data_IF_346383258425
#
_entry.id   IF_346383258425
#
_cell.length_a   1.000
_cell.length_b   1.000
_cell.length_c   1.000
_cell.angle_alpha   90.00
_cell.angle_beta   90.00
_cell.angle_gamma   90.00
#
_symmetry.space_group_name_H-M   'P 1'
#
loop_
_entity.id
_entity.type
_entity.pdbx_description
1 polymer ?
#
# COMPACT_ATOMS: atom_id res chain seq x y z
N UNK A 1 21.89 15.90 -27.90
CA UNK A 1 21.35 17.91 -27.23
C UNK A 1 22.44 18.69 -28.45
N UNK A 2 21.97 19.38 -29.15
CA UNK A 2 22.87 20.53 -30.08
C UNK A 2 22.42 21.69 -29.98
N UNK A 3 23.48 22.68 -30.23
CA UNK A 3 23.34 24.06 -29.79
C UNK A 3 23.25 24.76 -31.11
N UNK A 4 22.32 25.48 -31.35
CA UNK A 4 21.77 26.63 -32.40
C UNK A 4 22.64 28.04 -31.99
N UNK A 5 23.14 28.48 -32.86
CA UNK A 5 23.44 29.75 -32.97
C UNK A 5 22.90 30.45 -34.16
N UNK A 6 22.46 31.88 -33.85
CA UNK A 6 21.57 32.66 -34.82
C UNK A 6 22.15 33.98 -34.54
N UNK A 7 22.87 34.88 -35.32
CA UNK A 7 22.81 36.34 -35.14
C UNK A 7 22.16 37.35 -35.88
N UNK A 8 21.16 36.68 -36.78
CA UNK A 8 20.27 37.50 -37.20
C UNK A 8 18.78 36.31 -37.88
N UNK A 9 17.82 36.63 -37.59
CA UNK A 9 16.91 35.69 -38.36
C UNK A 9 16.84 35.31 -40.15
N UNK A 10 17.46 36.40 -40.41
CA UNK A 10 17.94 36.20 -42.24
C UNK A 10 19.20 35.51 -42.76
N UNK A 11 20.26 35.15 -41.70
CA UNK A 11 21.27 34.17 -41.95
C UNK A 11 20.61 32.58 -41.76
N UNK A 12 20.66 31.87 -41.97
CA UNK A 12 21.00 30.44 -41.80
C UNK A 12 21.94 30.09 -40.51
N UNK A 13 21.48 29.12 -39.71
CA UNK A 13 21.94 28.80 -37.98
C UNK A 13 23.24 28.12 -38.25
N UNK A 14 23.94 28.05 -37.52
CA UNK A 14 24.52 27.38 -37.23
C UNK A 14 24.72 26.27 -36.01
N UNK A 15 24.73 24.98 -36.48
CA UNK A 15 24.46 23.82 -35.75
C UNK A 15 25.25 22.97 -35.10
N UNK A 16 25.73 22.77 -33.79
CA UNK A 16 26.66 21.90 -33.55
C UNK A 16 26.46 20.55 -33.99
N UNK A 17 27.62 20.04 -33.46
CA UNK A 17 27.24 18.12 -33.46
C UNK A 17 26.74 17.84 -32.63
N UNK A 18 26.01 16.17 -32.67
CA UNK A 18 25.61 15.88 -31.55
C UNK A 18 26.49 15.49 -30.42
N UNK A 19 25.76 16.32 -29.61
CA UNK A 19 26.52 15.61 -27.83
C UNK A 19 25.30 14.51 -27.21
N UNK A 20 26.07 13.13 -27.05
CA UNK A 20 24.89 12.49 -26.35
C UNK A 20 25.60 12.64 -24.62
N UNK A 21 24.56 12.76 -23.92
CA UNK A 21 24.71 12.74 -22.48
C UNK A 21 23.69 11.68 -21.96
N UNK A 22 24.40 10.68 -20.93
CA UNK A 22 23.72 10.17 -20.08
C UNK A 22 23.02 11.04 -18.56
N UNK A 23 21.57 10.82 -18.59
CA UNK A 23 21.32 11.44 -17.47
C UNK A 23 20.50 10.21 -16.33
N UNK A 24 21.19 9.87 -15.61
CA UNK A 24 20.93 8.80 -14.27
C UNK A 24 19.67 9.56 -13.57
N UNK A 25 18.41 9.15 -13.85
CA UNK A 25 17.07 9.68 -12.64
C UNK A 25 17.38 8.86 -11.46
N UNK A 26 16.89 9.11 -10.48
CA UNK A 26 16.52 8.52 -9.19
C UNK A 26 15.44 8.56 -9.03
N UNK A 27 14.82 7.30 -8.24
CA UNK A 27 13.24 6.95 -7.92
C UNK A 27 13.47 8.57 -6.48
N UNK A 28 12.39 8.94 -6.54
CA UNK A 28 12.31 9.72 -5.64
C UNK A 28 11.65 8.92 -3.88
N UNK A 29 12.37 9.20 -2.76
CA UNK A 29 12.40 9.16 -1.78
C UNK A 29 10.84 8.45 -0.95
N UNK A 30 10.37 7.84 -0.98
CA UNK A 30 9.49 7.79 0.10
C UNK A 30 8.95 8.82 1.45
N UNK A 31 8.47 9.67 1.22
CA UNK A 31 7.77 9.93 3.05
C UNK A 31 7.58 8.63 3.98
N UNK A 32 8.03 9.02 4.42
CA UNK A 32 8.23 8.26 5.98
C UNK A 32 7.31 9.01 6.89
N UNK A 33 6.00 8.56 7.76
CA UNK A 33 4.97 8.88 8.70
C UNK A 33 5.61 8.24 10.03
N UNK A 34 4.90 9.14 11.17
CA UNK A 34 5.05 8.11 12.10
C UNK A 34 3.88 7.37 11.86
N UNK A 35 4.61 6.08 12.95
CA UNK A 35 3.51 4.94 12.95
C UNK A 35 3.23 4.30 14.09
N UNK A 36 2.39 3.42 14.37
CA UNK A 36 2.37 2.47 15.21
C UNK A 36 2.40 1.15 14.41
N UNK A 37 3.02 -0.03 15.92
CA UNK A 37 2.89 -1.29 15.30
C UNK A 37 1.77 -2.38 15.19
N UNK A 38 1.39 -3.27 14.62
CA UNK A 38 0.01 -3.53 14.90
C UNK A 38 0.79 -4.79 14.84
N UNK A 39 1.02 -5.87 16.16
CA UNK A 39 1.61 -7.17 16.48
C UNK A 39 0.77 -7.92 16.87
N UNK A 40 0.42 -9.68 16.30
CA UNK A 40 -0.14 -10.23 16.39
C UNK A 40 0.01 -11.82 16.17
N UNK A 41 -0.77 -12.78 15.93
CA UNK A 41 -0.92 -14.12 15.56
C UNK A 41 -0.45 -14.08 14.07
N UNK A 42 -0.89 -13.09 13.40
CA UNK A 42 -0.53 -12.67 11.66
C UNK A 42 1.08 -12.50 11.29
N UNK A 43 1.20 -12.03 12.03
CA UNK A 43 2.90 -12.02 12.33
C UNK A 43 3.77 -13.08 13.38
N UNK A 44 3.31 -13.66 13.65
CA UNK A 44 4.41 -14.49 15.07
C UNK A 44 4.45 -14.06 15.91
N UNK A 45 3.84 -12.62 16.44
CA UNK A 45 4.10 -11.87 17.79
C UNK A 45 5.59 -11.08 17.18
N UNK A 46 6.30 -11.20 16.17
CA UNK A 46 7.22 -10.64 15.26
C UNK A 46 7.65 -9.22 15.17
N UNK A 47 8.09 -8.42 15.84
CA UNK A 47 8.15 -6.39 14.85
C UNK A 47 8.68 -6.55 14.10
N UNK A 48 9.32 -7.58 13.34
CA UNK A 48 10.19 -7.24 12.04
C UNK A 48 9.60 -7.85 11.01
N UNK A 49 7.76 -8.61 10.98
CA UNK A 49 7.33 -8.86 10.33
C UNK A 49 5.49 -7.83 10.31
N UNK A 50 6.05 -7.18 11.24
CA UNK A 50 4.67 -5.97 11.70
C UNK A 50 4.06 -5.27 10.47
N UNK A 51 2.94 -4.84 10.22
CA UNK A 51 2.46 -4.43 9.54
C UNK A 51 2.18 -2.58 10.90
N UNK A 52 2.09 -1.69 9.41
CA UNK A 52 1.82 -0.55 10.76
C UNK A 52 0.36 0.48 10.23
N UNK A 53 -0.04 1.01 11.60
CA UNK A 53 -0.79 2.20 11.23
C UNK A 53 0.03 3.08 11.53
N UNK A 54 -0.54 4.51 10.87
CA UNK A 54 0.62 5.57 10.28
C UNK A 54 -0.29 6.78 10.42
N UNK A 55 0.42 7.73 11.14
CA UNK A 55 -0.16 9.24 11.68
C UNK A 55 0.15 10.16 10.30
N UNK A 56 -0.66 10.27 9.56
CA UNK A 56 -0.83 11.00 8.02
C UNK A 56 -0.89 12.64 8.65
N UNK A 57 -0.80 12.60 9.34
CA UNK A 57 -1.33 14.44 9.96
C UNK A 57 -0.40 14.90 10.68
N UNK A 58 0.84 13.70 11.10
CA UNK A 58 2.11 13.98 12.04
C UNK A 58 1.35 14.94 13.40
N UNK A 59 0.66 14.67 14.14
CA UNK A 59 -0.29 15.25 14.61
C UNK A 59 -0.20 14.57 16.59
N UNK A 60 0.17 13.27 15.95
CA UNK A 60 0.24 11.77 16.87
C UNK A 60 -1.48 12.06 17.48
N UNK A 61 -3.01 12.21 16.97
CA UNK A 61 -3.89 12.07 17.35
C UNK A 61 -4.85 10.85 16.68
N UNK A 62 -4.47 10.54 15.33
CA UNK A 62 -4.95 9.67 14.58
C UNK A 62 -3.67 8.81 14.02
N UNK A 63 -4.00 7.29 14.28
CA UNK A 63 -3.14 6.42 13.20
C UNK A 63 -4.21 5.49 12.37
N UNK A 64 -3.78 5.55 11.09
CA UNK A 64 -4.83 4.58 10.21
C UNK A 64 -3.88 3.64 9.14
N UNK A 65 -4.66 2.81 8.50
CA UNK A 65 -3.77 1.86 7.70
C UNK A 65 -4.35 0.74 7.40
N UNK A 66 -4.31 0.04 6.27
CA UNK A 66 -4.76 -1.43 6.29
C UNK A 66 -3.66 -2.13 6.48
N UNK A 67 -4.54 -3.49 7.08
CA UNK A 67 -3.38 -4.31 8.03
C UNK A 67 -4.06 -6.50 7.37
N UNK A 68 -3.46 -6.76 6.77
CA UNK A 68 -3.97 -8.22 6.80
C UNK A 68 -3.58 -8.78 7.76
N UNK A 69 -4.44 -9.62 8.14
CA UNK A 69 -4.52 -10.54 9.50
C UNK A 69 -4.26 -12.61 8.80
N UNK A 70 -4.41 -12.26 7.22
CA UNK A 70 -4.25 -13.87 6.82
C UNK A 70 -5.87 -14.79 7.34
N UNK A 71 -6.27 -14.21 7.98
CA UNK A 71 -7.68 -14.78 8.64
C UNK A 71 -7.33 -15.09 10.34
N UNK A 72 -6.03 -14.38 10.85
CA UNK A 72 -5.87 -15.04 12.58
C UNK A 72 -6.15 -13.56 12.76
N UNK A 73 -7.14 -12.95 12.94
CA UNK A 73 -7.25 -11.31 13.66
C UNK A 73 -7.99 -11.61 14.82
N UNK A 74 -8.61 -13.03 14.92
CA UNK A 74 -9.41 -13.18 16.14
C UNK A 74 -8.48 -13.78 16.75
N UNK A 75 -7.37 -14.61 16.09
CA UNK A 75 -6.09 -15.42 17.57
C UNK A 75 -5.31 -14.16 18.19
N UNK A 76 -5.25 -12.84 18.09
CA UNK A 76 -5.14 -11.89 19.31
C UNK A 76 -4.03 -11.10 18.27
N UNK A 77 -4.26 -9.39 18.87
CA UNK A 77 -2.91 -8.35 18.21
C UNK A 77 -3.05 -7.63 19.14
N UNK A 78 -1.73 -6.81 19.49
CA UNK A 78 -1.48 -5.44 20.40
C UNK A 78 -1.10 -4.56 19.25
N UNK A 79 -1.31 -3.10 19.73
CA UNK A 79 -0.52 -1.77 19.25
C UNK A 79 0.46 -1.76 20.05
N UNK A 80 1.99 -1.20 19.48
CA UNK A 80 2.70 -0.21 20.17
C UNK A 80 3.33 0.53 19.61
N UNK A 81 3.90 1.56 20.34
CA UNK A 81 4.25 2.80 19.78
C UNK A 81 5.37 2.71 19.51
N UNK A 82 6.15 2.19 19.99
CA UNK A 82 8.17 1.29 19.91
C UNK A 82 7.93 0.04 18.83
N UNK A 83 9.09 0.20 18.12
CA UNK A 83 9.49 -1.21 17.56
C UNK A 83 10.30 -2.32 18.76
N UNK A 84 9.36 -3.49 19.41
CA UNK A 84 9.55 -3.81 20.35
C UNK A 84 8.60 -4.54 21.99
N UNK A 85 8.67 -4.51 22.78
CA UNK A 85 8.06 -4.58 23.67
C UNK A 85 8.53 -4.18 24.72
N UNK A 86 8.26 -2.63 24.97
CA UNK A 86 8.88 -1.82 25.83
C UNK A 86 7.96 -1.27 27.06
N UNK A 87 6.81 -2.17 26.52
CA UNK A 87 5.98 -1.72 28.26
C UNK A 87 4.77 -0.33 27.73
N UNK A 88 4.96 -0.14 26.12
CA UNK A 88 4.08 0.78 25.55
C UNK A 88 2.65 -0.39 25.13
N UNK A 89 2.87 -1.25 25.06
CA UNK A 89 1.90 -2.19 24.45
C UNK A 89 0.44 -1.44 24.77
N UNK A 90 -0.42 -1.47 24.10
CA UNK A 90 -2.07 -1.55 24.04
C UNK A 90 -3.02 -3.00 23.64
N UNK A 91 -3.57 -3.18 23.89
CA UNK A 91 -4.58 -4.03 23.43
C UNK A 91 -6.26 -3.56 24.00
N UNK A 92 -6.83 -4.53 24.41
CA UNK A 92 -8.30 -4.60 24.77
C UNK A 92 -8.95 -5.02 26.00
N UNK A 93 -9.85 -4.55 26.78
CA UNK A 93 -10.23 -5.76 27.83
C UNK A 93 -11.52 -5.67 27.58
N UNK A 94 -12.34 -4.72 26.41
CA UNK A 94 -13.60 -4.93 26.45
C UNK A 94 -13.71 -6.59 26.09
N UNK A 95 -15.24 -7.04 26.03
CA UNK A 95 -16.16 -7.87 25.58
C UNK A 95 -16.54 -7.97 24.26
N UNK A 96 -16.98 -6.87 24.21
CA UNK A 96 -17.77 -6.47 22.61
C UNK A 96 -17.33 -5.63 21.75
N UNK A 97 -17.14 -5.58 20.62
CA UNK A 97 -17.31 -4.65 19.29
C UNK A 97 -18.69 -3.86 19.24
N UNK A 98 -18.34 -2.34 19.63
CA UNK A 98 -19.62 -1.54 19.64
C UNK A 98 -19.42 -0.62 18.42
N UNK A 99 -20.45 -0.14 17.68
CA UNK A 99 -20.48 0.71 16.43
C UNK A 99 -18.60 0.20 15.78
N UNK A 100 -18.23 -0.54 15.38
CA UNK A 100 -17.09 -1.25 14.88
C UNK A 100 -15.84 -0.40 15.85
N UNK A 101 -15.73 -0.27 17.14
CA UNK A 101 -14.99 -0.28 18.00
C UNK A 101 -14.74 -0.87 18.74
N UNK A 102 -13.71 -1.09 19.64
CA UNK A 102 -13.25 -1.12 21.05
C UNK A 102 -12.61 -0.33 21.62
N UNK A 103 -12.35 -0.17 22.87
CA UNK A 103 -11.88 0.62 23.88
C UNK A 103 -10.16 -0.25 23.82
N UNK A 104 -9.44 0.47 23.49
CA UNK A 104 -7.83 0.12 23.53
C UNK A 104 -6.61 0.80 24.73
N UNK A 105 -6.38 0.15 25.79
CA UNK A 105 -4.95 0.58 27.13
C UNK A 105 -4.67 -1.25 27.42
N UNK A 106 -3.59 -0.89 27.98
CA UNK A 106 -2.79 -1.94 28.61
C UNK A 106 -3.95 -2.93 28.92
N UNK A 107 -3.44 -3.91 28.66
CA UNK A 107 -4.67 -5.10 28.39
C UNK A 107 -4.69 -6.34 27.69
N UNK A 108 -5.13 -7.38 27.63
CA UNK A 108 -5.56 -8.40 26.58
C UNK A 108 -5.55 -8.12 25.25
N UNK A 109 -5.61 -9.85 24.46
CA UNK A 109 -5.12 -9.19 23.28
C UNK A 109 -6.05 -8.68 22.49
N UNK A 110 -6.50 -7.84 21.53
CA UNK A 110 -7.40 -7.22 20.82
C UNK A 110 -7.45 -8.68 19.48
N UNK A 111 -8.96 -9.48 20.00
CA UNK A 111 -9.19 -11.06 19.17
C UNK A 111 -10.76 -10.80 18.70
N UNK A 112 -11.82 -9.75 18.55
CA UNK A 112 -12.33 -9.15 19.09
C UNK A 112 -12.62 -9.02 17.29
N UNK A 113 -11.89 -8.32 16.63
CA UNK A 113 -12.19 -8.61 15.50
C UNK A 113 -11.88 -9.57 14.34
N UNK A 114 -12.95 -9.67 12.94
CA UNK A 114 -12.50 -10.80 12.38
C UNK A 114 -12.29 -10.88 11.22
N UNK A 115 -12.04 -9.73 10.50
CA UNK A 115 -12.05 -9.62 9.24
C UNK A 115 -10.33 -9.92 8.67
N UNK A 116 -10.17 -10.33 7.49
CA UNK A 116 -8.63 -10.90 6.45
C UNK A 116 -7.99 -9.52 6.44
N UNK A 117 -8.53 -8.75 5.75
CA UNK A 117 -7.71 -6.83 5.51
C UNK A 117 -8.61 -6.45 6.26
N UNK A 118 -7.89 -5.52 6.99
CA UNK A 118 -9.07 -4.58 7.53
C UNK A 118 -8.32 -2.82 7.48
N UNK A 119 -9.15 -1.93 7.15
CA UNK A 119 -8.59 -0.82 7.05
C UNK A 119 -9.30 -0.58 8.90
N UNK A 120 -8.17 -0.46 9.59
CA UNK A 120 -7.47 0.40 10.75
C UNK A 120 -7.65 1.74 11.31
N UNK A 121 -8.61 2.69 12.19
CA UNK A 121 -8.15 3.35 13.06
C UNK A 121 -8.04 3.69 14.10
N UNK A 122 -6.99 4.01 14.83
CA UNK A 122 -6.55 4.52 15.84
C UNK A 122 -6.70 5.85 16.71
N UNK A 123 -7.41 5.92 17.49
CA UNK A 123 -8.20 7.23 18.06
C UNK A 123 -7.03 7.38 19.07
N UNK A 124 -5.91 8.18 19.32
CA UNK A 124 -5.00 8.51 20.13
C UNK A 124 -4.91 9.57 20.98
N UNK A 125 -6.57 10.64 20.51
CA UNK A 125 -6.72 11.81 21.44
C UNK A 125 -6.28 12.21 22.75
N UNK A 126 -7.37 10.70 23.23
CA UNK A 126 -7.18 11.23 24.83
C UNK A 126 -6.82 9.32 25.53
N UNK A 127 -5.50 9.44 25.75
CA UNK A 127 -4.91 8.37 26.23
C UNK A 127 -5.85 7.18 27.49
N UNK A 128 -6.90 8.18 27.72
CA UNK A 128 -7.39 7.27 28.90
C UNK A 128 -8.52 6.37 28.07
N UNK A 129 -9.12 6.90 26.66
CA UNK A 129 -10.17 6.35 26.25
C UNK A 129 -9.77 6.34 24.69
N UNK A 130 -9.08 6.00 24.30
CA UNK A 130 -8.59 5.58 22.95
C UNK A 130 -9.08 4.65 22.55
N UNK A 131 -9.47 4.25 21.09
CA UNK A 131 -10.43 3.61 20.57
C UNK A 131 -9.85 3.45 19.22
N UNK A 132 -9.33 1.84 18.50
CA UNK A 132 -9.42 0.91 17.40
C UNK A 132 -10.76 1.00 16.70
N UNK A 133 -10.98 1.83 15.70
CA UNK A 133 -12.10 1.56 14.90
C UNK A 133 -11.50 0.27 13.56
N UNK A 134 -12.25 -0.64 13.18
CA UNK A 134 -12.38 -1.16 12.33
C UNK A 134 -13.72 -0.32 10.96
N UNK A 135 -12.86 0.14 10.06
CA UNK A 135 -13.71 1.21 9.35
C UNK A 135 -14.23 0.54 7.94
N UNK A 136 -13.23 -0.76 7.55
CA UNK A 136 -13.55 -1.12 6.13
C UNK A 136 -12.79 -2.19 6.48
N UNK A 137 -13.39 -3.72 5.98
CA UNK A 137 -12.96 -4.83 5.78
C UNK A 137 -13.03 -5.23 4.56
N UNK A 138 -11.95 -6.23 3.23
CA UNK A 138 -12.25 -6.23 2.22
C UNK A 138 -11.77 -7.78 2.58
N UNK A 139 -11.66 -9.02 1.95
CA UNK A 139 -11.74 -10.01 1.44
C UNK A 139 -9.93 -10.71 0.81
N UNK A 140 -10.06 -9.85 -0.46
CA UNK A 140 -8.87 -10.12 -1.50
C UNK A 140 -8.59 -8.95 -1.84
N UNK A 141 -7.60 -9.20 -2.87
CA UNK A 141 -7.07 -8.17 -4.16
C UNK A 141 -6.90 -9.16 -4.92
N UNK A 142 -7.51 -8.15 -5.80
CA UNK A 142 -7.08 -9.05 -7.52
C UNK A 142 -6.54 -7.61 -8.33
N UNK A 143 -5.80 -8.67 -9.44
CA UNK A 143 -5.41 -8.08 -10.57
C UNK A 143 -6.31 -8.30 -11.70
N UNK A 144 -6.67 -7.21 -12.31
CA UNK A 144 -7.84 -6.65 -13.25
C UNK A 144 -7.26 -6.08 -14.65
N UNK A 145 -7.80 -6.21 -16.04
CA UNK A 145 -7.81 -5.48 -17.16
C UNK A 145 -7.04 -6.26 -18.70
N UNK A 146 -7.90 -5.72 -19.06
CA UNK A 146 -7.23 -6.01 -20.58
C UNK A 146 -5.71 -7.21 -20.78
N UNK A 147 -4.91 -6.87 -20.20
CA UNK A 147 -3.74 -7.59 -20.14
C UNK A 147 -3.97 -8.47 -19.27
N UNK A 148 -4.64 -9.23 -18.57
CA UNK A 148 -5.15 -10.32 -17.59
C UNK A 148 -5.90 -10.65 -18.18
N UNK A 149 -5.82 -12.34 -17.52
CA UNK A 149 -6.44 -13.76 -18.15
C UNK A 149 -7.70 -13.69 -18.36
N UNK A 150 -8.65 -12.74 -17.24
CA UNK A 150 -10.01 -12.58 -17.66
C UNK A 150 -10.39 -11.23 -18.02
N UNK A 151 -9.19 -10.20 -18.63
CA UNK A 151 -9.46 -8.98 -19.31
C UNK A 151 -10.12 -8.19 -17.94
N UNK A 152 -11.55 -7.36 -18.20
CA UNK A 152 -12.17 -6.65 -17.37
C UNK A 152 -13.26 -7.39 -17.12
N UNK A 153 -13.28 -8.89 -17.17
CA UNK A 153 -14.54 -9.63 -15.93
C UNK A 153 -14.22 -10.12 -15.08
N UNK A 154 -14.90 -10.56 -14.14
CA UNK A 154 -14.15 -10.99 -12.91
C UNK A 154 -14.61 -12.41 -12.99
N UNK A 155 -13.68 -13.58 -12.47
CA UNK A 155 -13.11 -13.31 -11.44
C UNK A 155 -11.89 -12.81 -11.52
N UNK A 156 -11.21 -11.38 -11.20
CA UNK A 156 -9.75 -11.07 -10.95
C UNK A 156 -8.64 -11.72 -10.70
N UNK A 157 -7.36 -11.91 -11.48
CA UNK A 157 -6.14 -12.65 -11.09
C UNK A 157 -5.75 -12.37 -9.42
N UNK A 158 -5.98 -13.82 -7.95
CA UNK A 158 -5.80 -13.30 -6.81
C UNK A 158 -4.32 -12.63 -7.07
N UNK A 159 -3.96 -12.20 -5.64
CA UNK A 159 -2.80 -11.64 -5.00
C UNK A 159 -2.80 -12.07 -3.81
N UNK A 160 -1.97 -12.95 -3.30
CA UNK A 160 -2.47 -13.28 -1.84
C UNK A 160 -1.10 -12.89 -0.80
N UNK A 161 -1.57 -12.91 0.46
CA UNK A 161 -0.83 -12.11 1.30
C UNK A 161 0.51 -13.16 1.55
N UNK A 162 1.66 -12.38 1.66
CA UNK A 162 2.50 -12.95 2.35
C UNK A 162 3.55 -12.50 3.23
N UNK A 163 3.46 -13.07 4.22
CA UNK A 163 3.93 -12.53 5.80
C UNK A 163 5.20 -12.35 5.94
N UNK A 164 5.77 -12.68 5.76
CA UNK A 164 7.24 -12.37 5.42
C UNK A 164 7.67 -11.20 4.82
N UNK A 165 6.85 -10.66 3.53
CA UNK A 165 6.80 -9.10 2.94
C UNK A 165 6.14 -8.33 3.42
N UNK A 166 5.19 -8.62 3.92
CA UNK A 166 3.94 -7.91 4.03
C UNK A 166 3.32 -7.25 2.88
N UNK A 167 3.02 -8.06 1.90
CA UNK A 167 2.44 -7.51 0.05
C UNK A 167 1.92 -8.44 -0.23
N UNK A 168 1.02 -8.28 -1.01
CA UNK A 168 -0.09 -9.09 -1.70
C UNK A 168 1.04 -9.48 -3.50
N UNK A 169 1.30 -10.62 -3.38
CA UNK A 169 1.83 -11.52 -4.28
C UNK A 169 1.52 -11.75 -5.61
N UNK A 170 1.38 -12.18 -6.49
CA UNK A 170 0.71 -13.31 -7.75
C UNK A 170 2.40 -13.02 -8.47
N UNK A 171 2.21 -14.43 -9.42
CA UNK A 171 2.66 -14.54 -10.58
C UNK A 171 1.79 -14.96 -12.18
N UNK A 172 1.82 -14.13 -13.02
CA UNK A 172 0.84 -14.27 -13.68
C UNK A 172 1.76 -13.58 -15.31
N UNK A 173 1.19 -14.60 -16.35
CA UNK A 173 1.52 -13.60 -17.81
C UNK A 173 0.43 -12.88 -18.20
N UNK A 174 1.01 -11.47 -18.42
CA UNK A 174 0.24 -10.42 -18.90
C UNK A 174 0.24 -10.98 -20.83
N UNK A 175 -0.76 -10.35 -21.31
CA UNK A 175 -0.58 -9.87 -22.70
C UNK A 175 -0.11 -8.27 -22.76
N UNK A 176 -0.14 -7.36 -23.64
CA UNK A 176 0.39 -5.97 -24.03
C UNK A 176 -1.32 -5.32 -23.44
N UNK A 177 -1.72 -4.30 -22.89
CA UNK A 177 -2.44 -4.27 -22.64
C UNK A 177 -2.98 -3.01 -21.09
N UNK A 178 -3.79 -3.26 -20.38
CA UNK A 178 -3.99 -2.45 -19.01
C UNK A 178 -4.26 -3.25 -17.63
N UNK A 179 -3.36 -2.79 -16.32
CA UNK A 179 -4.00 -3.61 -15.50
C UNK A 179 -4.22 -2.49 -14.58
N UNK A 180 -5.39 -2.79 -13.32
CA UNK A 180 -5.80 -2.32 -12.25
C UNK A 180 -6.04 -3.31 -11.02
N UNK A 181 -5.36 -2.79 -10.14
CA UNK A 181 -5.78 -3.29 -8.84
C UNK A 181 -7.41 -2.98 -8.21
N UNK A 182 -7.93 -3.99 -7.78
CA UNK A 182 -8.91 -4.06 -7.14
C UNK A 182 -9.76 -5.08 -5.46
N UNK A 183 -10.08 -4.67 -5.02
CA UNK A 183 -10.61 -5.37 -3.76
C UNK A 183 -11.80 -5.89 -4.37
N UNK A 184 -11.57 -7.44 -3.93
CA UNK A 184 -13.30 -8.07 -3.63
C UNK A 184 -14.05 -8.35 -5.19
N UNK A 185 -13.01 -8.22 -6.14
CA UNK A 185 -13.74 -8.04 -7.67
C UNK A 185 -14.53 -6.61 -7.30
N UNK A 186 -14.79 -5.88 -6.59
CA UNK A 186 -15.27 -5.25 -6.96
C UNK A 186 -14.79 -3.56 -7.29
N UNK A 187 -15.15 -2.66 -8.15
CA UNK A 187 -15.02 -1.47 -8.54
C UNK A 187 -15.30 -0.38 -7.06
N UNK A 188 -15.79 -0.54 -5.91
CA UNK A 188 -15.98 0.16 -4.83
C UNK A 188 -14.42 0.75 -4.52
N UNK A 189 -13.79 -0.18 -4.20
CA UNK A 189 -12.36 -0.15 -3.90
C UNK A 189 -11.48 -0.40 -5.10
N UNK A 190 -10.64 0.15 -5.15
CA UNK A 190 -9.36 0.19 -6.28
C UNK A 190 -8.46 1.12 -6.50
N UNK A 191 -7.17 0.93 -7.34
CA UNK A 191 -6.57 1.23 -7.46
C UNK A 191 -5.52 1.38 -8.55
N UNK A 192 -4.90 2.37 -8.60
CA UNK A 192 -4.45 2.82 -10.39
C UNK A 192 -3.67 3.72 -10.58
N UNK A 193 -3.14 3.88 -12.13
CA UNK A 193 -2.03 4.81 -12.05
C UNK A 193 -1.58 5.53 -10.98
N UNK A 194 -0.55 6.07 -11.23
CA UNK A 194 -0.52 7.49 -10.06
C UNK A 194 -0.76 8.81 -11.10
N UNK A 195 -0.85 9.80 -10.22
CA UNK A 195 -1.42 11.07 -10.28
C UNK A 195 0.06 11.72 -10.30
N UNK A 196 1.12 12.06 -11.14
CA UNK A 196 2.13 12.89 -11.28
C UNK A 196 1.80 14.60 -10.68
N UNK A 197 1.13 14.82 -10.06
CA UNK A 197 0.37 16.19 -9.36
C UNK A 197 1.06 15.91 -8.50
N UNK A 198 0.70 14.73 -7.79
CA UNK A 198 0.36 14.19 -6.59
C UNK A 198 1.80 13.73 -5.91
N UNK A 199 2.56 13.96 -6.16
CA UNK A 199 4.18 13.29 -6.32
C UNK A 199 4.95 12.56 -7.25
N UNK A 200 5.77 12.14 -7.22
CA UNK A 200 6.97 11.62 -8.38
C UNK A 200 7.12 10.25 -8.36
N UNK A 201 7.03 9.54 -7.30
CA UNK A 201 7.14 7.64 -7.62
C UNK A 201 6.13 7.38 -8.38
N UNK A 202 6.79 6.86 -9.48
CA UNK A 202 5.81 5.98 -10.29
C UNK A 202 5.24 4.85 -10.03
N UNK A 203 5.78 4.43 -9.03
CA UNK A 203 5.14 2.90 -8.09
C UNK A 203 4.42 2.92 -7.40
N UNK A 204 4.17 4.21 -6.84
CA UNK A 204 2.94 4.36 -6.02
C UNK A 204 1.64 4.71 -7.14
N UNK A 205 0.40 4.15 -6.38
CA UNK A 205 -0.79 3.79 -6.64
C UNK A 205 -2.15 5.34 -6.69
N UNK A 206 -2.87 5.32 -6.86
CA UNK A 206 -3.89 6.30 -6.79
C UNK A 206 -5.27 5.49 -6.36
N UNK A 207 -5.71 5.49 -5.06
CA UNK A 207 -7.08 5.47 -5.05
C UNK A 207 -7.70 5.82 -5.88
N UNK A 208 -8.77 4.72 -7.18
CA UNK A 208 -9.97 4.98 -8.20
C UNK A 208 -9.18 6.01 -8.95
N UNK A 209 -7.55 6.00 -9.42
CA UNK A 209 -6.65 6.13 -10.43
C UNK A 209 -6.92 5.29 -11.79
N UNK A 210 -6.51 5.77 -12.98
CA UNK A 210 -6.78 5.54 -14.21
C UNK A 210 -5.53 3.74 -14.12
N UNK A 211 -5.79 3.25 -15.37
CA UNK A 211 -5.27 2.29 -15.87
C UNK A 211 -3.74 2.23 -15.66
N UNK A 212 -2.79 1.67 -15.59
CA UNK A 212 -1.80 1.13 -15.81
C UNK A 212 -1.55 0.09 -17.08
N UNK A 213 -0.26 0.80 -17.79
CA UNK A 213 0.07 0.03 -19.48
C UNK A 213 1.30 -0.96 -18.85
N UNK A 214 0.69 -2.30 -19.46
CA UNK A 214 1.59 -3.26 -19.23
C UNK A 214 2.02 -3.63 -20.77
N UNK A 215 3.42 -4.70 -20.80
CA UNK A 215 3.35 -5.54 -22.08
C UNK A 215 3.77 -6.53 -22.02
N UNK A 216 3.54 -7.43 -22.87
CA UNK A 216 3.05 -8.66 -22.74
C UNK A 216 4.50 -9.48 -21.94
N UNK A 217 4.30 -10.76 -21.38
CA UNK A 217 5.41 -11.22 -20.72
C UNK A 217 4.90 -11.94 -19.31
N UNK A 218 5.92 -12.76 -18.30
CA UNK A 218 5.96 -13.23 -17.16
C UNK A 218 6.25 -12.42 -16.29
N UNK A 219 5.02 -12.22 -15.13
CA UNK A 219 5.95 -10.98 -14.16
C UNK A 219 5.33 -11.56 -12.77
N UNK A 220 6.47 -11.49 -11.72
CA UNK A 220 6.20 -11.60 -10.34
C UNK A 220 5.35 -9.89 -10.22
N UNK A 221 4.17 -10.07 -9.63
CA UNK A 221 3.88 -8.92 -9.20
C UNK A 221 3.71 -8.66 -7.66
N UNK A 222 3.76 -7.45 -6.95
CA UNK A 222 3.93 -7.34 -5.86
C UNK A 222 3.13 -5.94 -5.80
N UNK A 223 1.83 -5.90 -4.50
CA UNK A 223 1.10 -5.01 -4.03
C UNK A 223 1.18 -4.15 -2.93
N UNK A 224 1.66 -3.49 -2.31
CA UNK A 224 2.24 -3.15 -1.10
C UNK A 224 1.06 -1.99 -0.64
N UNK A 225 0.14 -2.64 0.10
CA UNK A 225 -1.17 -2.24 0.64
C UNK A 225 -0.70 -1.47 2.24
N UNK A 226 0.39 -2.04 2.78
CA UNK A 226 0.41 -1.05 3.99
C UNK A 226 1.57 -0.08 4.04
N UNK A 227 0.74 0.78 3.22
CA UNK A 227 1.56 2.08 3.02
C UNK A 227 0.35 3.42 3.02
N UNK A 228 0.81 4.58 3.87
CA UNK A 228 0.05 5.89 3.10
C UNK A 228 -0.36 5.78 1.68
N UNK A 229 0.73 5.83 0.97
CA UNK A 229 -0.14 5.84 -0.36
C UNK A 229 0.72 4.02 -1.02
N UNK A 230 -0.03 3.40 -1.36
CA UNK A 230 0.17 2.10 -1.74
C UNK A 230 0.88 1.85 -2.94
N UNK A 231 2.21 0.55 -2.91
CA UNK A 231 2.75 0.38 -4.14
C UNK A 231 2.71 -0.53 -4.95
N UNK A 232 3.02 -0.50 -6.08
CA UNK A 232 3.18 -1.87 -6.83
C UNK A 232 4.69 -1.89 -7.47
N UNK A 233 4.87 -3.26 -7.70
CA UNK A 233 6.24 -3.22 -8.73
C UNK A 233 5.73 -4.59 -9.53
N UNK A 234 6.52 -4.36 -10.69
CA UNK A 234 6.21 -6.04 -11.56
C UNK A 234 7.78 -6.19 -12.20
N UNK A 235 8.04 -7.41 -11.73
CA UNK A 235 9.46 -8.01 -11.97
C UNK A 235 9.19 -9.30 -12.96
N UNK A 236 9.86 -9.06 -14.35
CA UNK A 236 9.86 -9.96 -15.40
C UNK A 236 10.78 -11.38 -14.72
N UNK A 237 9.57 -12.16 -14.79
CA UNK A 237 10.24 -13.70 -14.73
C UNK A 237 10.88 -14.44 -16.26
N UNK A 238 11.80 -14.67 -16.29
CA UNK A 238 12.50 -15.82 -17.21
C UNK A 238 11.49 -17.09 -17.64
#
# INVERSE_FOLDING_TARGET
MRVKSQIADQLDPIISNVVKFSLTTFKPAEKVYPKVWIIGDYCGWNHSKSQFLYDINEDGQYFEGWIAFNGKAQNGFKITYTGGWNGDDIGSNDANVVNNKIKVEPGSNISLFDGKIMYLKLDNRDKNNRTLERVKTISRIGLIGSATPNDWNSPDTELLFNENTNKFETTVTLKDGEIKFRADNDWGLNWGKFDPSEGKNPDQLKSGGGNIQVSAGKYKITFNLNKVVPTYELISVN
#
